data_IF_579665026531
#
_entry.id   IF_579665026531
#
_cell.length_a   1.000
_cell.length_b   1.000
_cell.length_c   1.000
_cell.angle_alpha   90.00
_cell.angle_beta   90.00
_cell.angle_gamma   90.00
#
_symmetry.space_group_name_H-M   'P 1'
#
loop_
_entity.id
_entity.type
_entity.pdbx_description
1 polymer ?
#
# COMPACT_ATOMS: atom_id res chain seq x y z
N UNK A 1 -0.36 25.35 2.73
CA UNK A 1 0.16 24.41 2.34
C UNK A 1 1.69 24.76 2.41
N UNK A 2 2.87 24.16 2.57
CA UNK A 2 4.10 24.81 2.06
C UNK A 2 4.00 23.80 0.97
N UNK A 3 5.22 24.84 -0.01
CA UNK A 3 5.66 24.04 -1.42
C UNK A 3 6.34 22.62 -1.12
N UNK A 4 6.93 22.69 -0.14
CA UNK A 4 7.81 21.49 0.16
C UNK A 4 6.51 19.92 0.33
N UNK A 5 5.30 19.77 1.46
CA UNK A 5 4.08 19.49 1.33
C UNK A 5 3.56 19.20 0.03
N UNK A 6 3.47 20.09 -1.00
CA UNK A 6 2.99 20.26 -2.20
C UNK A 6 3.61 19.32 -3.34
N UNK A 7 5.14 19.78 -3.26
CA UNK A 7 6.28 18.84 -4.04
C UNK A 7 6.35 17.49 -3.42
N UNK A 8 6.30 16.96 -2.23
CA UNK A 8 5.91 15.59 -2.10
C UNK A 8 4.92 14.59 -2.55
N UNK A 9 3.74 15.37 -2.44
CA UNK A 9 2.42 15.00 -2.47
C UNK A 9 2.87 14.67 -4.15
N UNK A 10 3.48 15.34 -4.91
CA UNK A 10 3.38 15.12 -6.30
C UNK A 10 4.27 14.27 -6.44
N UNK A 11 5.70 14.34 -6.01
CA UNK A 11 6.63 12.87 -6.11
C UNK A 11 5.54 11.32 -5.74
N UNK A 12 5.10 11.70 -4.64
CA UNK A 12 4.42 10.13 -4.11
C UNK A 12 3.32 9.93 -5.13
N UNK A 13 2.74 11.00 -5.38
CA UNK A 13 1.45 10.57 -6.70
C UNK A 13 1.91 10.13 -8.11
N UNK A 14 3.20 10.72 -8.76
CA UNK A 14 4.03 10.06 -9.85
C UNK A 14 4.42 8.73 -9.54
N UNK A 15 5.08 8.22 -8.15
CA UNK A 15 5.23 7.35 -7.75
C UNK A 15 4.41 6.10 -7.92
N UNK A 16 2.94 6.95 -7.38
CA UNK A 16 2.15 5.26 -7.34
C UNK A 16 1.59 5.30 -8.86
N UNK A 17 1.56 6.15 -9.68
CA UNK A 17 1.29 6.23 -11.56
C UNK A 17 2.20 5.62 -11.74
N UNK A 18 3.32 5.46 -11.43
CA UNK A 18 4.76 4.88 -12.02
C UNK A 18 4.59 2.96 -11.98
N UNK A 19 3.95 2.79 -10.06
CA UNK A 19 3.77 1.61 -9.92
C UNK A 19 2.87 0.34 -10.52
N UNK A 20 1.51 1.78 -10.68
CA UNK A 20 0.35 1.01 -11.38
C UNK A 20 0.60 0.76 -12.48
N UNK A 21 1.47 1.65 -13.70
CA UNK A 21 1.69 1.05 -14.83
C UNK A 21 2.22 0.03 -15.10
N UNK A 22 3.71 0.06 -14.03
CA UNK A 22 4.12 -1.27 -14.23
C UNK A 22 3.52 -2.37 -13.69
N UNK A 23 2.20 -2.67 -13.05
CA UNK A 23 1.48 -3.50 -12.76
C UNK A 23 0.63 -4.12 -12.75
N UNK A 24 0.00 -2.89 -14.29
CA UNK A 24 -1.19 -3.24 -14.78
C UNK A 24 -0.07 -3.93 -16.11
N UNK A 25 1.24 -3.30 -16.61
CA UNK A 25 2.03 -4.18 -17.39
C UNK A 25 2.18 -5.94 -17.33
N UNK A 26 2.36 -5.99 -15.93
CA UNK A 26 2.92 -7.02 -15.68
C UNK A 26 1.77 -8.03 -15.12
N UNK A 27 0.25 -7.31 -14.97
CA UNK A 27 -0.74 -7.79 -15.06
C UNK A 27 -1.42 -8.52 -16.33
N UNK A 28 -1.15 -7.91 -17.46
CA UNK A 28 -1.60 -8.05 -18.87
C UNK A 28 -0.60 -9.13 -19.73
N UNK A 29 1.05 -9.22 -19.25
CA UNK A 29 1.76 -10.07 -19.40
C UNK A 29 1.44 -11.75 -18.90
N UNK A 30 0.85 -11.56 -17.53
CA UNK A 30 0.77 -12.81 -16.99
C UNK A 30 -0.21 -13.70 -17.46
N UNK A 31 -1.63 -12.88 -17.97
CA UNK A 31 -3.20 -12.79 -18.39
C UNK A 31 -2.99 -12.78 -20.09
N UNK A 32 -2.67 -13.17 -20.96
CA UNK A 32 -2.51 -12.89 -22.40
C UNK A 32 -4.22 -13.22 -22.88
N UNK A 33 -5.16 -13.73 -22.43
CA UNK A 33 -6.39 -14.08 -22.90
C UNK A 33 -7.64 -13.62 -21.86
N UNK A 34 -7.27 -12.31 -20.86
CA UNK A 34 -8.35 -11.83 -20.73
C UNK A 34 -9.30 -11.20 -21.52
N UNK A 35 -10.62 -11.49 -21.32
CA UNK A 35 -11.67 -10.40 -22.14
C UNK A 35 -11.18 -9.04 -21.68
N UNK A 36 -11.99 -8.36 -22.31
CA UNK A 36 -11.91 -6.62 -22.49
C UNK A 36 -12.67 -6.28 -21.60
N UNK A 37 -13.66 -7.22 -20.54
CA UNK A 37 -14.30 -6.61 -19.59
C UNK A 37 -13.45 -6.75 -18.59
N UNK A 38 -12.82 -7.60 -17.82
CA UNK A 38 -11.73 -8.46 -17.36
C UNK A 38 -10.36 -7.13 -16.97
N UNK A 39 -10.13 -6.80 -18.12
CA UNK A 39 -8.90 -5.63 -18.29
C UNK A 39 -9.28 -4.45 -17.25
N UNK A 40 -10.92 -3.99 -17.93
CA UNK A 40 -11.44 -2.90 -17.24
C UNK A 40 -11.84 -2.64 -15.90
N UNK A 41 -12.05 -3.92 -15.53
CA UNK A 41 -12.12 -4.38 -14.07
C UNK A 41 -10.99 -4.09 -13.35
N UNK A 42 -9.79 -4.80 -14.23
CA UNK A 42 -7.92 -4.90 -13.56
C UNK A 42 -8.26 -3.44 -13.08
N UNK A 43 -8.46 -2.61 -14.16
CA UNK A 43 -7.97 -1.35 -14.18
C UNK A 43 -8.72 -0.31 -13.33
N UNK A 44 -9.97 -0.58 -12.64
CA UNK A 44 -10.98 -0.06 -11.89
C UNK A 44 -10.10 -0.12 -10.69
N UNK A 45 -9.71 -1.60 -10.49
CA UNK A 45 -9.58 -1.97 -9.44
C UNK A 45 -8.39 -1.57 -8.57
N UNK A 46 -7.16 -1.91 -9.33
CA UNK A 46 -5.87 -1.26 -9.40
C UNK A 46 -6.04 0.27 -9.29
N UNK A 47 -6.70 1.21 -10.15
CA UNK A 47 -7.29 2.37 -9.62
C UNK A 47 -7.38 2.95 -8.18
N UNK A 48 -8.58 2.36 -7.73
CA UNK A 48 -9.18 2.61 -6.82
C UNK A 48 -8.24 2.06 -5.65
N UNK A 49 -7.21 0.96 -5.54
CA UNK A 49 -5.91 0.83 -4.93
C UNK A 49 -4.70 1.64 -4.76
N UNK A 50 -4.13 2.32 -5.77
CA UNK A 50 -3.66 3.36 -5.74
C UNK A 50 -4.26 4.75 -4.97
N UNK A 51 -5.40 5.09 -5.18
CA UNK A 51 -6.00 6.54 -4.76
C UNK A 51 -6.57 5.51 -3.29
N UNK A 52 -7.30 4.89 -2.62
CA UNK A 52 -6.78 4.34 -1.28
C UNK A 52 -5.52 4.09 -0.40
N UNK A 53 -4.33 3.48 -1.16
CA UNK A 53 -3.25 3.38 -0.67
C UNK A 53 -2.68 4.32 0.35
N UNK A 54 -2.76 5.39 0.61
CA UNK A 54 -2.45 6.50 1.80
C UNK A 54 -3.53 5.90 2.48
N UNK A 55 -4.44 5.56 2.80
CA UNK A 55 -5.07 5.42 4.13
C UNK A 55 -4.57 4.10 4.08
N UNK A 56 -4.65 3.04 3.38
CA UNK A 56 -4.50 1.70 3.38
C UNK A 56 -2.70 1.10 4.17
N UNK A 57 -2.14 2.09 4.01
CA UNK A 57 -0.65 2.20 4.90
C UNK A 57 0.04 2.28 5.75
N UNK A 58 -1.39 3.57 6.31
CA UNK A 58 -1.32 3.73 7.96
C UNK A 58 -2.25 2.71 8.51
N UNK A 59 -2.79 2.56 8.28
CA UNK A 59 -3.97 1.07 8.95
C UNK A 59 -2.96 0.05 9.09
N UNK A 60 -2.32 -0.32 7.76
CA UNK A 60 -1.35 -1.82 7.84
C UNK A 60 0.09 -1.61 9.09
N UNK A 61 0.25 -0.16 9.01
CA UNK A 61 1.23 0.29 10.00
C UNK A 61 0.84 0.21 11.62
N UNK A 62 -0.44 0.77 11.81
CA UNK A 62 -1.03 0.35 13.16
C UNK A 62 -0.98 -1.26 13.94
N UNK A 63 -1.43 -1.99 12.91
CA UNK A 63 -1.20 -3.16 13.35
C UNK A 63 -0.52 -4.01 13.48
N UNK A 64 0.46 -3.65 12.65
CA UNK A 64 1.86 -4.11 13.04
C UNK A 64 2.89 -3.07 14.40
N UNK A 65 2.42 -2.08 14.32
CA UNK A 65 2.83 -1.30 15.63
C UNK A 65 2.21 -2.17 17.01
N UNK A 66 1.12 -2.45 16.81
CA UNK A 66 0.76 -3.54 18.05
C UNK A 66 0.87 -4.16 18.38
N UNK A 67 1.16 -5.47 17.25
CA UNK A 67 2.08 -6.41 17.45
C UNK A 67 3.54 -6.27 18.48
N UNK A 68 3.69 -5.38 18.28
CA UNK A 68 5.48 -5.31 18.30
C UNK A 68 5.24 -4.76 19.69
N UNK A 69 4.24 -3.60 20.05
CA UNK A 69 4.04 -3.26 21.50
C UNK A 69 3.63 -4.53 22.72
N UNK A 70 2.65 -5.43 21.75
CA UNK A 70 2.17 -6.65 22.52
C UNK A 70 3.22 -7.63 23.21
N UNK A 71 4.15 -7.56 21.89
CA UNK A 71 5.00 -8.72 22.23
C UNK A 71 6.09 -7.87 23.20
N UNK A 72 6.97 -6.55 22.73
CA UNK A 72 7.52 -5.79 24.24
C UNK A 72 7.00 -6.18 25.30
N UNK A 73 5.47 -5.96 25.65
CA UNK A 73 4.91 -6.35 26.98
C UNK A 73 5.03 -7.26 27.31
N UNK A 74 4.72 -8.36 26.64
CA UNK A 74 5.11 -9.93 27.07
C UNK A 74 6.55 -9.97 27.31
N UNK A 75 7.29 -9.56 26.72
CA UNK A 75 9.17 -9.47 27.21
C UNK A 75 9.46 -9.03 28.39
N UNK A 76 8.56 -7.55 28.81
CA UNK A 76 8.87 -6.79 29.78
C UNK A 76 8.44 -7.35 31.09
N UNK A 77 7.55 -8.34 30.78
CA UNK A 77 6.40 -8.80 32.22
C UNK A 77 7.78 -10.50 32.53
N UNK A 78 8.05 -10.99 32.01
CA UNK A 78 8.98 -12.16 31.92
C UNK A 78 10.11 -11.61 32.33
N UNK A 79 10.65 -10.83 32.09
CA UNK A 79 11.72 -10.30 33.04
C UNK A 79 11.51 -9.60 34.14
N UNK A 80 10.58 -9.20 34.31
CA UNK A 80 10.29 -9.05 35.25
C UNK A 80 9.56 -9.57 36.80
N UNK A 81 9.43 -10.80 35.90
CA UNK A 81 8.84 -12.59 36.83
C UNK A 81 9.90 -13.36 37.59
N UNK A 82 10.88 -12.97 36.54
CA UNK A 82 11.93 -14.09 36.41
C UNK A 82 13.11 -13.30 37.57
#
# INVERSE_FOLDING_TARGET
>A
MSLLQVGLASVYLLLGVTFFQNWYDAFKRDQPNLDEEDIFISRIVLGVATVLWPVVVPISYIKVLQATRREKRKEFQRISYN
#
